data_IF_924151186741
#
_entry.id   IF_924151186741
#
_cell.length_a   1.000
_cell.length_b   1.000
_cell.length_c   1.000
_cell.angle_alpha   90.00
_cell.angle_beta   90.00
_cell.angle_gamma   90.00
#
_symmetry.space_group_name_H-M   'P 1'
#
loop_
_entity.id
_entity.type
_entity.pdbx_description
1 polymer ?
#
# COMPACT_ATOMS: atom_id res chain seq x y z
N UNK A 1 39.81 26.44 -51.01
CA UNK A 1 40.43 26.20 -49.83
C UNK A 1 40.02 25.78 -48.61
N UNK A 2 39.01 26.81 -48.28
CA UNK A 2 38.25 27.27 -47.10
C UNK A 2 38.03 26.17 -46.32
N UNK A 3 36.57 25.21 -47.33
CA UNK A 3 35.82 24.84 -46.92
C UNK A 3 36.17 23.07 -46.22
N UNK A 4 37.36 22.93 -46.67
CA UNK A 4 37.76 21.56 -46.36
C UNK A 4 38.70 21.51 -45.40
N UNK A 5 39.58 22.54 -44.83
CA UNK A 5 40.00 22.78 -43.52
C UNK A 5 38.53 23.06 -42.22
N UNK A 6 37.82 23.57 -42.45
CA UNK A 6 36.58 23.37 -41.62
C UNK A 6 35.91 22.36 -41.05
N UNK A 7 35.81 21.57 -42.09
CA UNK A 7 35.44 20.19 -42.14
C UNK A 7 36.48 19.17 -41.70
N UNK A 8 37.85 18.85 -41.78
CA UNK A 8 38.33 18.46 -40.99
C UNK A 8 38.65 18.84 -39.73
N UNK A 9 38.43 20.17 -39.36
CA UNK A 9 38.58 20.53 -37.62
C UNK A 9 37.36 19.74 -36.84
N UNK A 10 36.49 19.84 -37.47
CA UNK A 10 35.16 19.63 -37.07
C UNK A 10 35.36 17.91 -36.60
N UNK A 11 35.43 17.18 -37.90
CA UNK A 11 35.76 15.65 -37.75
C UNK A 11 36.88 15.59 -36.74
N UNK A 12 38.05 16.26 -36.94
CA UNK A 12 39.16 16.12 -35.17
C UNK A 12 38.61 16.54 -33.67
N UNK A 13 37.50 17.27 -33.71
CA UNK A 13 36.77 18.14 -32.62
C UNK A 13 36.14 17.07 -31.69
N UNK A 14 35.05 15.76 -33.23
CA UNK A 14 34.28 15.24 -33.19
C UNK A 14 34.94 13.97 -32.37
N UNK A 15 35.83 13.49 -33.43
CA UNK A 15 36.56 12.54 -32.94
C UNK A 15 37.78 12.39 -31.65
N UNK A 16 38.06 13.60 -30.99
CA UNK A 16 38.51 13.75 -29.36
C UNK A 16 37.37 13.74 -28.54
N UNK A 17 36.11 14.48 -28.97
CA UNK A 17 34.98 14.31 -27.82
C UNK A 17 34.65 12.95 -27.67
N UNK A 18 34.70 11.94 -28.76
CA UNK A 18 33.96 10.78 -28.61
C UNK A 18 35.36 9.80 -28.29
N UNK A 19 36.42 10.14 -28.14
CA UNK A 19 37.02 9.53 -27.58
C UNK A 19 37.18 9.44 -25.95
N UNK A 20 37.35 10.84 -25.77
CA UNK A 20 37.09 11.33 -23.94
C UNK A 20 35.86 10.09 -23.47
N UNK A 21 34.70 10.53 -24.30
CA UNK A 21 34.14 9.83 -23.25
C UNK A 21 34.28 8.11 -23.57
N UNK A 22 34.64 7.49 -24.65
CA UNK A 22 35.28 5.95 -24.21
C UNK A 22 35.89 5.87 -23.23
N UNK A 23 36.99 7.03 -22.87
CA UNK A 23 37.70 6.74 -21.74
C UNK A 23 36.89 7.16 -20.37
N UNK A 24 35.96 7.68 -20.24
CA UNK A 24 35.37 7.88 -19.25
C UNK A 24 34.07 6.97 -18.46
N UNK A 25 33.78 6.58 -19.69
CA UNK A 25 33.01 5.09 -19.68
C UNK A 25 33.94 3.78 -19.54
N UNK A 26 34.87 3.60 -19.96
CA UNK A 26 35.52 2.23 -19.06
C UNK A 26 35.85 2.83 -18.00
N UNK A 27 36.48 3.91 -17.48
CA UNK A 27 36.60 3.98 -16.10
C UNK A 27 35.65 3.75 -15.25
N UNK A 28 34.25 4.29 -15.67
CA UNK A 28 33.66 4.07 -14.57
C UNK A 28 32.88 2.64 -14.28
N UNK A 29 32.87 2.19 -15.68
CA UNK A 29 32.75 0.55 -15.58
C UNK A 29 33.53 -0.01 -14.92
N UNK A 30 34.98 0.14 -15.03
CA UNK A 30 36.04 -0.67 -13.94
C UNK A 30 35.93 -0.02 -12.49
N UNK A 31 35.69 0.22 -11.90
CA UNK A 31 35.33 1.37 -10.69
C UNK A 31 34.25 0.80 -10.13
N UNK A 32 33.03 1.16 -10.68
CA UNK A 32 31.91 0.32 -10.41
C UNK A 32 31.98 -0.89 -10.54
N UNK A 33 32.35 -1.97 -11.44
CA UNK A 33 32.92 -3.28 -11.05
C UNK A 33 33.47 -3.05 -9.65
N UNK A 34 34.63 -2.89 -9.64
CA UNK A 34 35.46 -3.00 -8.98
C UNK A 34 35.01 -3.12 -6.98
N UNK A 35 34.07 -1.83 -6.69
CA UNK A 35 33.08 -1.30 -5.95
C UNK A 35 32.49 -2.83 -5.71
N UNK A 36 31.58 -2.70 -6.96
CA UNK A 36 30.56 -3.66 -6.58
C UNK A 36 31.28 -5.39 -6.14
N UNK A 37 32.61 -5.67 -6.56
CA UNK A 37 32.99 -7.09 -6.43
C UNK A 37 32.98 -6.75 -5.19
N UNK A 38 34.15 -5.82 -4.33
CA UNK A 38 34.46 -5.72 -3.00
C UNK A 38 33.30 -5.35 -2.01
N UNK A 39 31.89 -5.46 -2.14
CA UNK A 39 30.98 -5.32 -1.19
C UNK A 39 30.82 -4.06 -0.95
N UNK A 40 31.51 -2.84 -1.55
CA UNK A 40 31.43 -1.53 -0.89
C UNK A 40 30.39 -0.75 -1.38
N UNK A 41 29.25 -1.24 -0.93
CA UNK A 41 27.91 -0.81 -1.36
C UNK A 41 27.63 0.76 -1.15
N UNK A 42 28.33 1.15 0.16
CA UNK A 42 27.42 3.00 0.40
C UNK A 42 28.37 3.60 -0.79
N UNK A 43 29.98 3.67 -1.35
CA UNK A 43 31.23 3.58 -1.95
C UNK A 43 30.58 3.53 -3.21
N UNK A 44 30.15 2.81 -4.18
CA UNK A 44 29.38 2.52 -5.50
C UNK A 44 28.22 3.30 -5.34
N UNK A 45 27.50 3.58 -4.64
CA UNK A 45 25.90 4.30 -4.50
C UNK A 45 26.49 5.81 -4.60
N UNK A 46 27.58 5.97 -3.65
CA UNK A 46 27.82 7.56 -3.85
C UNK A 46 29.11 7.86 -5.14
N UNK A 47 29.75 6.86 -5.67
CA UNK A 47 30.48 7.24 -6.82
C UNK A 47 29.32 6.71 -8.29
N UNK A 48 28.89 6.04 -7.71
CA UNK A 48 27.62 5.95 -9.35
C UNK A 48 26.72 7.09 -9.27
N UNK A 49 25.87 7.44 -8.33
CA UNK A 49 25.31 8.66 -8.35
C UNK A 49 25.91 10.07 -8.94
N UNK A 50 27.64 10.05 -8.75
CA UNK A 50 28.07 11.21 -9.06
C UNK A 50 28.31 10.76 -10.53
N UNK A 51 28.78 9.65 -11.39
CA UNK A 51 28.49 9.34 -12.32
C UNK A 51 27.62 9.75 -13.22
N UNK A 52 26.51 9.37 -12.93
CA UNK A 52 25.05 9.46 -12.94
C UNK A 52 24.64 11.03 -13.60
N UNK A 53 25.56 11.58 -12.51
CA UNK A 53 25.08 13.51 -12.36
C UNK A 53 26.78 14.04 -13.31
N UNK A 54 27.64 13.13 -14.01
CA UNK A 54 28.13 13.50 -14.44
C UNK A 54 27.80 13.18 -16.39
N UNK A 55 26.64 12.58 -16.31
CA UNK A 55 26.21 12.02 -17.83
C UNK A 55 27.04 10.57 -18.18
N UNK A 56 27.24 9.94 -17.08
CA UNK A 56 27.96 8.74 -17.49
C UNK A 56 26.64 7.86 -17.08
N UNK A 57 25.92 7.43 -17.98
CA UNK A 57 24.65 6.71 -17.64
C UNK A 57 24.31 5.38 -18.59
N UNK A 58 24.98 4.49 -18.01
CA UNK A 58 24.39 3.22 -18.97
C UNK A 58 23.83 2.01 -17.69
N UNK A 59 23.30 0.75 -18.37
CA UNK A 59 22.41 -0.13 -17.65
C UNK A 59 23.34 -0.79 -16.58
N UNK A 60 24.29 -1.48 -16.82
CA UNK A 60 24.81 -2.09 -15.85
C UNK A 60 25.58 -1.04 -14.74
N UNK A 61 26.08 -0.09 -15.03
CA UNK A 61 26.09 0.93 -13.50
C UNK A 61 24.93 1.13 -12.46
N UNK A 62 23.58 1.40 -13.46
CA UNK A 62 22.56 1.56 -12.72
C UNK A 62 22.01 0.10 -12.33
N UNK A 63 22.13 -1.43 -12.28
CA UNK A 63 22.22 -1.99 -11.99
C UNK A 63 22.73 -2.61 -10.82
N UNK A 64 24.17 -2.43 -10.66
CA UNK A 64 24.92 -2.27 -9.60
C UNK A 64 24.58 -1.39 -8.64
N UNK A 65 24.26 0.00 -8.84
CA UNK A 65 23.56 0.79 -8.16
C UNK A 65 22.51 0.50 -7.40
N UNK A 66 21.57 -0.37 -8.31
CA UNK A 66 20.29 -0.81 -8.03
C UNK A 66 20.75 -1.70 -6.79
N UNK A 67 21.42 -2.80 -6.75
CA UNK A 67 21.77 -3.80 -6.60
C UNK A 67 22.53 -3.34 -4.98
N UNK A 68 23.07 -2.49 -4.97
CA UNK A 68 23.63 -2.12 -3.65
C UNK A 68 22.65 -1.19 -2.87
N UNK A 69 21.93 -0.68 -3.74
CA UNK A 69 20.79 0.08 -2.43
C UNK A 69 19.83 -1.37 -2.12
N UNK A 70 19.39 -2.22 -2.44
CA UNK A 70 18.60 -3.39 -2.29
C UNK A 70 18.98 -4.37 -1.30
N UNK A 71 20.68 -4.73 -1.19
CA UNK A 71 21.12 -4.95 0.23
C UNK A 71 21.05 -4.17 1.17
N UNK A 72 20.96 -2.79 1.08
CA UNK A 72 21.01 -2.09 1.95
C UNK A 72 19.63 -1.41 2.47
N UNK A 73 18.61 -2.43 2.11
CA UNK A 73 17.48 -2.06 2.52
C UNK A 73 16.67 -0.61 1.95
N UNK A 74 17.49 -0.03 1.05
CA UNK A 74 16.80 1.13 0.64
C UNK A 74 15.74 0.83 -1.17
N UNK A 75 15.14 0.05 -0.98
CA UNK A 75 14.04 -0.63 -1.84
C UNK A 75 13.38 0.29 -2.92
N UNK A 76 13.53 1.70 -2.26
CA UNK A 76 12.69 3.15 -3.23
C UNK A 76 14.05 2.96 -4.39
N UNK A 77 14.98 3.25 -3.68
CA UNK A 77 16.15 3.68 -4.23
C UNK A 77 16.02 2.65 -5.51
N UNK A 78 16.62 0.96 -4.84
CA UNK A 78 17.10 0.38 -5.91
C UNK A 78 15.69 0.45 -6.80
N UNK A 79 14.84 0.31 -6.58
CA UNK A 79 13.12 0.49 -7.57
C UNK A 79 13.44 1.47 -8.54
N UNK A 80 13.91 2.56 -8.12
CA UNK A 80 14.00 3.73 -9.45
C UNK A 80 15.45 3.34 -10.08
N UNK A 81 16.56 2.81 -9.82
CA UNK A 81 17.64 2.47 -10.91
C UNK A 81 17.22 1.33 -11.30
N UNK A 82 15.85 0.38 -11.01
CA UNK A 82 15.63 -0.89 -11.92
C UNK A 82 14.72 -0.93 -12.80
N UNK A 83 13.87 0.45 -12.60
CA UNK A 83 12.54 1.06 -13.56
C UNK A 83 13.47 1.91 -14.41
N UNK A 84 14.67 2.30 -14.15
CA UNK A 84 15.64 3.06 -15.35
C UNK A 84 16.25 2.45 -16.25
N UNK A 85 16.36 0.93 -15.66
CA UNK A 85 16.95 0.08 -16.74
C UNK A 85 15.79 -0.74 -17.45
N UNK A 86 14.90 -0.87 -17.22
CA UNK A 86 13.84 -1.69 -17.50
C UNK A 86 13.06 -0.23 -18.29
N UNK A 87 12.81 0.76 -18.41
CA UNK A 87 12.39 1.71 -19.20
C UNK A 87 12.87 1.69 -20.70
N UNK A 88 14.16 1.05 -21.06
CA UNK A 88 14.65 1.09 -21.88
C UNK A 88 14.94 -0.27 -22.57
N UNK A 89 15.10 -1.28 -21.38
CA UNK A 89 14.63 -2.82 -21.38
C UNK A 89 13.73 -3.55 -21.06
N UNK A 90 12.64 -3.36 -21.68
CA UNK A 90 11.70 -3.69 -20.60
C UNK A 90 11.52 -5.60 -20.71
N UNK A 91 12.66 -6.30 -20.93
CA UNK A 91 12.86 -7.68 -20.55
C UNK A 91 14.19 -7.93 -19.64
N UNK A 92 14.70 -7.35 -19.17
CA UNK A 92 15.62 -7.15 -18.58
C UNK A 92 15.35 -8.26 -17.28
N UNK A 93 16.05 -9.16 -17.07
CA UNK A 93 15.67 -10.66 -16.08
C UNK A 93 15.90 -10.24 -14.78
N UNK A 94 17.48 -9.65 -14.98
CA UNK A 94 17.94 -9.08 -13.47
C UNK A 94 17.41 -7.75 -12.97
N UNK A 95 16.72 -6.59 -13.46
CA UNK A 95 16.21 -5.38 -13.17
C UNK A 95 14.58 -5.69 -12.86
N UNK A 96 13.67 -7.36 -13.71
CA UNK A 96 12.44 -7.32 -13.08
C UNK A 96 12.46 -7.92 -12.00
N UNK A 97 13.05 -8.91 -11.73
CA UNK A 97 13.52 -9.95 -10.38
C UNK A 97 13.97 -9.27 -9.18
N UNK A 98 14.93 -8.23 -9.37
CA UNK A 98 15.21 -7.33 -8.02
C UNK A 98 13.80 -6.35 -8.21
N UNK A 99 13.83 -5.66 -9.48
CA UNK A 99 11.83 -4.20 -9.32
C UNK A 99 10.89 -5.51 -8.38
N UNK A 100 10.88 -6.64 -8.39
CA UNK A 100 9.55 -7.94 -8.33
C UNK A 100 9.96 -7.99 -6.87
N UNK A 101 11.06 -8.04 -6.29
CA UNK A 101 11.50 -8.27 -4.92
C UNK A 101 11.68 -6.67 -4.27
N UNK A 102 11.90 -5.86 -4.96
CA UNK A 102 11.65 -4.17 -4.16
C UNK A 102 10.18 -4.09 -3.57
N UNK A 103 9.14 -4.37 -4.95
CA UNK A 103 7.55 -4.55 -4.52
C UNK A 103 7.41 -5.46 -3.62
N UNK A 104 7.96 -6.28 -3.56
CA UNK A 104 7.64 -7.28 -2.30
C UNK A 104 7.50 -6.81 -1.01
N UNK A 105 8.45 -6.60 -0.63
CA UNK A 105 9.36 -5.33 0.40
C UNK A 105 8.67 -4.36 0.78
N UNK A 106 8.23 -3.99 -0.17
CA UNK A 106 7.39 -2.25 -0.05
C UNK A 106 5.92 -2.71 0.67
N UNK A 107 5.61 -4.53 0.09
CA UNK A 107 3.90 -4.37 0.36
C UNK A 107 3.11 -3.95 -1.07
N UNK A 108 3.65 -3.98 -2.09
CA UNK A 108 3.09 -3.38 -3.24
C UNK A 108 2.97 -4.91 -4.06
N UNK A 109 2.06 -5.89 -3.27
CA UNK A 109 1.90 -7.15 -3.59
C UNK A 109 1.33 -7.52 -5.77
N UNK A 110 0.69 -6.54 -5.74
CA UNK A 110 0.12 -5.98 -7.24
C UNK A 110 0.70 -5.81 -8.48
N UNK A 111 2.24 -5.07 -7.90
CA UNK A 111 3.03 -4.56 -8.85
C UNK A 111 4.11 -5.37 -8.62
N UNK A 112 4.24 -6.05 -8.15
CA UNK A 112 5.24 -7.40 -7.48
C UNK A 112 5.02 -8.62 -8.33
N UNK A 113 3.12 -9.01 -8.66
CA UNK A 113 2.66 -9.60 -9.43
C UNK A 113 2.45 -9.58 -10.68
N UNK A 114 2.67 -8.13 -11.20
CA UNK A 114 2.86 -7.68 -12.20
C UNK A 114 4.18 -8.24 -13.15
N UNK A 115 5.05 -7.53 -12.04
CA UNK A 115 6.65 -7.92 -12.77
C UNK A 115 7.16 -9.44 -12.85
N UNK A 116 6.38 -10.21 -11.81
CA UNK A 116 7.05 -11.86 -11.62
C UNK A 116 6.51 -12.13 -13.28
N UNK A 117 5.04 -11.85 -14.04
CA UNK A 117 4.31 -12.37 -15.35
C UNK A 117 5.26 -12.03 -16.39
N UNK A 118 6.54 -11.12 -16.22
CA UNK A 118 7.16 -10.94 -17.44
C UNK A 118 8.54 -11.57 -16.78
N UNK A 119 8.71 -12.45 -15.93
CA UNK A 119 10.17 -12.85 -16.11
C UNK A 119 10.40 -14.26 -16.98
N UNK A 120 11.48 -14.67 -17.32
CA UNK A 120 11.12 -16.16 -17.69
C UNK A 120 11.46 -17.54 -16.79
N UNK A 121 10.40 -18.68 -17.09
CA UNK A 121 10.12 -19.55 -16.65
C UNK A 121 11.21 -20.57 -16.33
N UNK A 122 12.58 -20.09 -16.37
CA UNK A 122 13.65 -20.55 -15.42
C UNK A 122 13.70 -19.78 -14.21
N UNK A 123 13.36 -18.60 -14.10
CA UNK A 123 13.32 -17.77 -13.36
C UNK A 123 12.38 -18.13 -11.99
N UNK A 124 11.48 -18.29 -12.60
CA UNK A 124 9.75 -18.48 -11.99
C UNK A 124 9.81 -19.52 -11.01
N UNK A 125 10.31 -20.76 -11.63
CA UNK A 125 10.25 -21.92 -11.22
C UNK A 125 11.48 -22.24 -10.10
N UNK A 126 12.95 -21.50 -10.52
CA UNK A 126 13.76 -21.70 -9.70
C UNK A 126 13.29 -20.82 -8.35
N UNK A 127 13.08 -19.66 -8.89
CA UNK A 127 12.46 -19.05 -7.01
C UNK A 127 10.99 -19.03 -6.66
N UNK A 128 10.32 -20.43 -7.28
CA UNK A 128 9.29 -21.12 -7.15
C UNK A 128 7.84 -19.81 -6.82
N UNK A 129 7.99 -18.86 -7.50
CA UNK A 129 7.27 -17.90 -8.08
C UNK A 129 6.08 -18.10 -8.62
N UNK A 130 4.64 -18.03 -7.69
CA UNK A 130 3.43 -18.89 -8.11
C UNK A 130 2.65 -18.00 -8.59
N UNK A 131 2.42 -17.95 -10.10
CA UNK A 131 0.56 -17.11 -10.71
C UNK A 131 -0.66 -17.40 -9.43
N UNK A 132 -0.96 -18.42 -9.13
CA UNK A 132 -1.64 -18.52 -7.97
C UNK A 132 -1.17 -18.77 -6.44
N UNK A 133 -1.29 -18.08 -5.47
CA UNK A 133 -0.97 -18.38 -4.24
C UNK A 133 -2.31 -17.77 -3.32
N UNK A 134 -2.39 -18.67 -2.13
CA UNK A 134 -2.91 -18.23 -0.82
C UNK A 134 -1.74 -17.70 -0.33
N UNK A 135 -1.97 -16.11 -0.01
CA UNK A 135 -1.24 -15.27 0.35
C UNK A 135 -1.27 -15.11 2.06
N UNK A 136 -2.57 -15.21 2.57
CA UNK A 136 -2.78 -14.96 3.41
C UNK A 136 -4.02 -15.36 4.37
N UNK A 137 -4.21 -15.86 5.58
CA UNK A 137 -5.35 -16.65 6.31
C UNK A 137 -5.17 -16.10 7.77
N UNK A 138 -6.49 -15.16 8.24
CA UNK A 138 -6.77 -15.11 9.26
C UNK A 138 -7.92 -14.24 9.86
N UNK A 139 -8.15 -13.88 11.38
CA UNK A 139 -9.11 -13.88 11.58
C UNK A 139 -8.98 -12.72 13.03
N UNK A 140 -9.80 -11.83 13.27
CA UNK A 140 -9.87 -10.57 14.23
C UNK A 140 -10.90 -10.61 15.46
N UNK A 141 -11.09 -10.44 16.48
CA UNK A 141 -11.95 -10.10 17.10
C UNK A 141 -11.79 -9.00 17.68
N UNK A 142 -12.75 -8.27 18.82
CA UNK A 142 -12.43 -7.33 18.96
C UNK A 142 -13.87 -6.70 20.09
N UNK A 143 -13.63 -5.78 20.75
CA UNK A 143 -14.48 -5.34 21.99
C UNK A 143 -14.61 -3.76 21.88
N UNK A 144 -15.58 -3.25 22.11
CA UNK A 144 -15.95 -1.38 21.86
C UNK A 144 -16.55 -1.45 22.98
N UNK A 145 -16.54 -0.51 24.10
CA UNK A 145 -16.75 0.17 25.52
C UNK A 145 -17.20 1.92 25.30
N UNK A 146 -18.02 1.73 25.52
CA UNK A 146 -18.64 3.19 25.63
C UNK A 146 -18.76 3.94 27.39
N UNK A 147 -19.15 5.42 27.69
CA UNK A 147 -19.25 5.76 28.57
C UNK A 147 -20.34 6.30 28.99
N UNK A 148 -21.29 5.60 27.89
CA UNK A 148 -22.81 5.82 28.27
C UNK A 148 -23.93 4.48 28.38
N UNK A 149 -24.52 4.47 28.84
CA UNK A 149 -25.55 3.22 29.14
C UNK A 149 -26.68 2.49 28.07
N UNK A 150 -26.74 3.50 27.50
CA UNK A 150 -27.82 3.58 26.50
C UNK A 150 -27.05 3.08 24.82
N UNK A 151 -26.04 3.18 24.97
CA UNK A 151 -24.92 1.62 24.01
C UNK A 151 -24.31 1.05 24.75
N UNK A 152 -24.44 -0.17 25.01
CA UNK A 152 -23.96 -1.30 25.51
C UNK A 152 -22.84 -1.47 24.43
N UNK A 153 -21.77 -2.22 25.41
CA UNK A 153 -20.24 -2.65 24.95
C UNK A 153 -20.58 -3.73 23.34
N UNK A 154 -20.09 -3.47 22.20
CA UNK A 154 -20.31 -4.14 21.16
C UNK A 154 -19.12 -5.18 21.28
N UNK A 155 -19.50 -6.21 20.58
CA UNK A 155 -18.34 -6.82 19.72
C UNK A 155 -18.01 -7.12 18.10
N UNK A 156 -16.99 -7.01 17.81
CA UNK A 156 -16.72 -7.30 16.41
C UNK A 156 -15.75 -8.65 16.09
N UNK A 157 -16.03 -9.58 15.08
CA UNK A 157 -15.69 -10.78 14.39
C UNK A 157 -15.26 -10.82 12.83
N UNK A 158 -13.78 -11.10 12.44
CA UNK A 158 -13.71 -11.09 11.20
C UNK A 158 -13.05 -12.07 10.61
N UNK A 159 -13.32 -12.81 9.92
CA UNK A 159 -12.30 -14.02 9.23
C UNK A 159 -11.92 -12.87 7.86
N UNK A 160 -11.38 -13.43 7.42
CA UNK A 160 -10.79 -13.27 5.94
C UNK A 160 -9.63 -14.16 4.90
N UNK A 161 -9.55 -14.42 3.94
CA UNK A 161 -8.75 -14.75 3.41
C UNK A 161 -7.97 -13.80 2.14
N UNK A 162 -7.08 -13.82 2.08
CA UNK A 162 -6.02 -13.27 0.90
C UNK A 162 -5.73 -13.98 -0.21
N UNK A 163 -5.95 -13.72 -1.79
CA UNK A 163 -5.14 -15.07 -2.89
C UNK A 163 -4.54 -13.82 -3.83
N UNK A 164 -3.67 -14.77 -4.41
CA UNK A 164 -3.72 -14.08 -5.69
C UNK A 164 -4.20 -15.36 -6.79
N UNK A 165 -4.58 -14.92 -7.33
CA UNK A 165 -5.49 -15.67 -8.60
C UNK A 165 -5.19 -15.73 -9.99
N UNK A 166 -4.09 -14.98 -10.36
CA UNK A 166 -3.32 -14.76 -11.28
C UNK A 166 -2.51 -13.47 -10.75
N UNK A 167 -0.85 -13.66 -11.89
CA UNK A 167 0.09 -12.49 -11.45
C UNK A 167 -0.32 -11.09 -11.83
N UNK A 168 -1.69 -10.99 -12.42
CA UNK A 168 -2.22 -9.42 -12.18
C UNK A 168 -3.72 -9.53 -11.81
N UNK A 169 -3.84 -10.61 -11.15
CA UNK A 169 -4.87 -10.30 -10.33
C UNK A 169 -4.86 -10.82 -8.64
N UNK A 170 -5.43 -9.91 -7.78
CA UNK A 170 -5.40 -10.46 -6.16
C UNK A 170 -6.92 -10.24 -5.58
N UNK A 171 -7.05 -11.30 -4.95
CA UNK A 171 -8.58 -11.08 -4.26
C UNK A 171 -8.40 -11.05 -2.97
N UNK A 172 -9.11 -10.41 -2.15
CA UNK A 172 -9.02 -10.42 -0.98
C UNK A 172 -10.79 -10.66 -0.12
N UNK A 173 -10.95 -11.50 0.70
CA UNK A 173 -12.73 -11.56 0.91
C UNK A 173 -12.82 -11.95 2.46
N UNK A 174 -13.99 -11.27 2.93
CA UNK A 174 -13.93 -11.50 4.43
C UNK A 174 -15.16 -11.44 4.94
N UNK A 175 -15.64 -12.37 5.78
CA UNK A 175 -16.79 -12.49 6.02
C UNK A 175 -16.95 -11.92 8.13
N UNK A 176 -17.77 -10.48 8.18
CA UNK A 176 -17.72 -9.89 9.64
C UNK A 176 -18.62 -10.26 10.49
N UNK A 177 -18.63 -10.36 11.58
CA UNK A 177 -20.19 -10.43 12.40
C UNK A 177 -19.76 -9.11 13.47
N UNK A 178 -21.00 -8.13 13.31
CA UNK A 178 -20.85 -7.01 14.39
C UNK A 178 -22.32 -7.32 15.13
N UNK A 179 -22.24 -7.05 16.55
CA UNK A 179 -23.34 -7.00 17.65
C UNK A 179 -23.06 -6.18 18.47
N UNK A 180 -24.04 -5.27 19.07
CA UNK A 180 -24.26 -4.61 19.94
C UNK A 180 -25.81 -4.12 20.68
N UNK A 181 -25.51 -4.18 21.73
CA UNK A 181 -26.50 -4.05 23.00
C UNK A 181 -27.05 -2.84 22.90
N UNK A 182 -28.54 -2.50 22.88
CA UNK A 182 -29.09 -1.14 22.85
C UNK A 182 -30.19 -1.04 23.20
N UNK A 183 -30.16 -0.67 24.60
CA UNK A 183 -31.00 -0.63 25.97
C UNK A 183 -31.73 -1.96 25.65
N UNK A 184 -32.75 -2.56 25.66
CA UNK A 184 -33.54 -3.98 26.00
C UNK A 184 -33.08 -4.82 24.26
N UNK A 185 -32.71 -3.81 23.42
CA UNK A 185 -32.41 -4.29 22.10
C UNK A 185 -30.98 -4.96 21.85
N UNK A 186 -30.70 -5.51 20.95
CA UNK A 186 -29.42 -5.93 20.21
C UNK A 186 -29.58 -5.95 18.71
N UNK A 187 -28.54 -5.17 18.40
CA UNK A 187 -27.90 -5.26 16.66
C UNK A 187 -27.30 -6.27 16.67
N UNK A 188 -27.53 -7.18 15.05
CA UNK A 188 -27.07 -7.86 15.01
C UNK A 188 -26.30 -7.14 13.42
N UNK A 189 -25.39 -7.59 13.15
CA UNK A 189 -24.72 -7.30 11.69
C UNK A 189 -23.52 -8.22 11.17
N UNK A 190 -24.48 -9.06 10.31
CA UNK A 190 -23.63 -10.30 9.74
C UNK A 190 -23.01 -9.01 8.52
N UNK A 191 -21.43 -9.43 7.93
CA UNK A 191 -21.13 -9.03 6.80
C UNK A 191 -19.92 -9.49 5.59
N UNK A 192 -20.62 -9.32 4.51
CA UNK A 192 -19.68 -9.66 3.20
C UNK A 192 -18.69 -9.43 2.86
N UNK A 193 -17.17 -9.13 2.51
CA UNK A 193 -16.31 -8.42 1.75
C UNK A 193 -15.99 -8.81 0.86
N UNK A 194 -15.52 -8.39 -0.71
CA UNK A 194 -14.80 -8.71 -1.27
C UNK A 194 -14.30 -7.53 -2.35
N UNK A 195 -12.81 -7.76 -2.58
CA UNK A 195 -11.89 -6.86 -3.47
C UNK A 195 -11.29 -7.28 -4.09
N UNK A 196 -11.19 -6.84 -4.99
CA UNK A 196 -9.94 -7.54 -6.44
C UNK A 196 -9.14 -6.09 -6.81
N UNK A 197 -7.97 -6.67 -7.31
CA UNK A 197 -6.65 -5.48 -7.37
C UNK A 197 -6.54 -6.26 -8.79
N UNK A 198 -6.64 -5.52 -9.73
CA UNK A 198 -6.45 -5.66 -11.52
C UNK A 198 -5.24 -5.03 -11.59
N UNK A 199 -4.05 -5.56 -12.21
CA UNK A 199 -2.71 -4.49 -12.00
C UNK A 199 -2.28 -4.65 -13.92
N UNK A 200 -3.04 -4.50 -14.82
CA UNK A 200 -2.54 -4.82 -16.12
C UNK A 200 -1.58 -4.43 -16.77
N UNK A 201 -1.07 -3.03 -16.12
CA UNK A 201 0.30 -2.55 -16.24
C UNK A 201 1.06 -1.97 -15.15
N UNK A 202 2.84 -2.29 -15.51
CA UNK A 202 3.56 -1.97 -14.79
C UNK A 202 2.88 -0.33 -13.75
N UNK A 203 2.71 0.23 -12.63
CA UNK A 203 2.44 0.57 -11.43
C UNK A 203 1.35 1.21 -11.67
N UNK A 204 0.06 0.49 -12.26
CA UNK A 204 -1.12 1.17 -12.34
C UNK A 204 -2.09 -0.18 -12.50
N UNK A 205 -3.05 0.02 -11.23
CA UNK A 205 -3.57 -0.91 -10.66
C UNK A 205 -5.26 -0.54 -10.39
N UNK A 206 -6.23 -1.12 -11.19
CA UNK A 206 -7.70 -1.00 -10.73
C UNK A 206 -8.30 -1.85 -9.87
N UNK A 207 -9.10 -1.01 -8.72
CA UNK A 207 -9.38 -1.56 -7.58
C UNK A 207 -11.22 -1.65 -7.61
N UNK A 208 -11.41 -2.66 -7.75
CA UNK A 208 -12.85 -2.50 -7.05
C UNK A 208 -13.20 -3.54 -5.90
N UNK A 209 -14.52 -3.27 -5.52
CA UNK A 209 -14.71 -3.54 -3.96
C UNK A 209 -16.31 -3.48 -3.72
N UNK A 210 -16.64 -4.51 -3.38
CA UNK A 210 -17.97 -4.69 -2.19
C UNK A 210 -18.09 -5.22 -1.74
N UNK A 211 -18.89 -4.39 -0.44
CA UNK A 211 -19.35 -4.83 0.86
C UNK A 211 -20.89 -4.51 0.72
N UNK A 212 -21.56 -6.06 1.21
CA UNK A 212 -22.98 -6.45 2.07
C UNK A 212 -23.08 -6.80 3.42
N UNK A 213 -23.61 -5.74 3.60
CA UNK A 213 -24.33 -5.94 5.70
C UNK A 213 -25.65 -6.18 5.76
N UNK A 214 -26.14 -7.05 6.64
CA UNK A 214 -27.21 -7.01 6.93
C UNK A 214 -27.63 -6.67 8.43
N UNK A 215 -28.24 -5.59 8.48
CA UNK A 215 -28.13 -5.25 9.72
C UNK A 215 -29.90 -5.63 10.63
N UNK A 216 -29.72 -6.12 11.58
CA UNK A 216 -31.42 -6.55 12.18
C UNK A 216 -31.24 -5.42 13.76
N UNK A 217 -32.54 -4.75 13.57
CA UNK A 217 -32.63 -4.78 15.23
C UNK A 217 -34.19 -4.89 15.40
N UNK A 218 -34.99 -5.44 16.27
CA UNK A 218 -35.90 -6.45 16.43
C UNK A 218 -36.18 -6.86 15.76
N UNK A 219 -37.43 -6.51 14.52
CA UNK A 219 -38.20 -6.89 13.51
C UNK A 219 -37.15 -6.25 12.49
N UNK A 220 -37.46 -5.14 12.67
CA UNK A 220 -36.51 -4.98 11.36
C UNK A 220 -35.11 -4.87 10.95
N UNK A 221 -34.95 -5.20 9.32
CA UNK A 221 -33.79 -5.55 8.44
C UNK A 221 -33.57 -4.08 7.81
N UNK A 222 -32.38 -3.56 7.25
CA UNK A 222 -31.43 -3.27 7.03
C UNK A 222 -30.71 -3.82 6.17
N UNK A 223 -30.83 -3.73 4.93
CA UNK A 223 -29.99 -4.18 3.93
C UNK A 223 -29.11 -2.98 3.28
N UNK A 224 -27.44 -2.92 3.54
CA UNK A 224 -26.67 -2.28 3.44
C UNK A 224 -25.55 -2.40 2.68
N UNK A 225 -25.19 -1.81 1.80
CA UNK A 225 -24.21 -2.29 0.48
C UNK A 225 -23.29 -0.57 0.11
N UNK A 226 -21.94 -1.12 -0.01
CA UNK A 226 -20.88 -0.16 -0.75
C UNK A 226 -20.32 -0.54 -1.75
N UNK A 227 -19.77 -0.20 -2.90
CA UNK A 227 -19.14 -0.15 -3.82
C UNK A 227 -18.47 0.38 -4.06
N UNK A 228 -17.00 0.15 -4.08
CA UNK A 228 -16.01 0.78 -4.69
C UNK A 228 -15.41 0.41 -5.94
N UNK A 229 -15.00 1.84 -6.64
CA UNK A 229 -14.32 1.57 -8.07
C UNK A 229 -13.13 2.81 -7.44
N UNK A 230 -11.69 2.45 -7.92
CA UNK A 230 -10.17 2.98 -7.88
C UNK A 230 -9.38 3.10 -8.35
N UNK A 231 -8.27 3.50 -8.81
CA UNK A 231 -7.33 3.27 -9.30
C UNK A 231 -5.93 3.81 -8.90
N UNK A 232 -5.05 2.71 -8.35
CA UNK A 232 -3.85 3.25 -7.75
C UNK A 232 -2.82 2.99 -8.60
N UNK A 233 -1.74 4.31 -8.78
CA UNK A 233 -0.03 4.59 -9.06
C UNK A 233 0.71 3.89 -8.09
N UNK A 234 1.55 3.34 -8.81
CA UNK A 234 3.08 2.99 -7.51
C UNK A 234 4.24 3.68 -7.97
N UNK A 235 4.46 4.99 -7.82
CA UNK A 235 5.58 5.40 -7.90
C UNK A 235 6.55 4.44 -7.59
N UNK A 236 8.37 5.07 -7.55
CA UNK A 236 9.46 5.08 -6.53
C UNK A 236 8.99 5.49 -5.67
N UNK A 237 8.85 5.51 -5.05
CA UNK A 237 8.99 6.29 -3.35
C UNK A 237 7.83 6.72 -2.84
N UNK A 238 6.55 6.56 -3.28
CA UNK A 238 5.35 6.87 -3.05
C UNK A 238 4.03 6.53 -4.20
N UNK A 239 2.79 6.20 -3.42
CA UNK A 239 1.87 5.35 -4.14
C UNK A 239 0.84 6.73 -3.64
N UNK A 240 0.07 6.79 -5.13
CA UNK A 240 -1.62 7.44 -5.11
C UNK A 240 -2.51 6.76 -5.36
N UNK A 241 -3.38 6.72 -4.67
CA UNK A 241 -4.67 6.26 -5.16
C UNK A 241 -5.81 6.54 -4.51
N UNK A 242 -6.97 6.88 -5.94
CA UNK A 242 -7.70 7.70 -5.84
C UNK A 242 -8.99 6.83 -6.11
N UNK A 243 -10.04 6.93 -5.23
CA UNK A 243 -11.54 5.98 -4.83
C UNK A 243 -12.66 6.84 -5.47
N UNK A 244 -13.68 5.96 -5.57
CA UNK A 244 -15.10 6.36 -5.27
C UNK A 244 -15.68 5.19 -4.93
N UNK A 245 -16.53 5.73 -3.84
CA UNK A 245 -17.29 4.52 -3.31
C UNK A 245 -19.02 5.59 -3.49
N UNK A 246 -19.69 4.34 -3.97
CA UNK A 246 -21.06 4.97 -3.29
C UNK A 246 -21.25 3.31 -2.78
N UNK A 247 -22.48 4.44 -1.74
CA UNK A 247 -22.89 3.01 -0.27
C UNK A 247 -24.55 3.67 -0.26
N UNK A 248 -24.64 2.63 0.19
CA UNK A 248 -26.94 2.64 0.50
C UNK A 248 -27.25 1.89 2.40
N UNK A 249 -26.59 2.87 2.81
CA UNK A 249 -26.78 2.52 4.02
C UNK A 249 -28.18 3.09 4.54
N UNK A 250 -29.21 1.79 5.08
CA UNK A 250 -30.81 2.24 5.44
C UNK A 250 -31.15 2.70 3.76
N UNK A 251 -32.30 4.37 4.25
CA UNK A 251 -32.94 4.48 2.99
C UNK A 251 -31.45 5.57 2.39
N UNK A 252 -30.08 5.92 3.26
CA UNK A 252 -29.31 6.95 3.25
C UNK A 252 -28.68 6.63 1.48
N UNK A 253 -28.61 7.09 0.54
CA UNK A 253 -27.24 7.07 -0.54
C UNK A 253 -26.25 7.91 0.05
N UNK A 254 -24.97 7.21 0.11
CA UNK A 254 -23.26 8.19 0.48
C UNK A 254 -22.81 7.88 -0.93
N UNK A 255 -22.57 9.31 -1.58
CA UNK A 255 -20.81 9.06 -2.31
C UNK A 255 -19.98 9.73 -1.54
N UNK A 256 -18.53 9.01 -1.85
CA UNK A 256 -17.44 9.50 -1.44
C UNK A 256 -16.59 9.36 -2.34
N UNK A 257 -15.53 10.32 -2.50
CA UNK A 257 -14.44 10.18 -3.02
C UNK A 257 -13.21 10.56 -2.09
N UNK A 258 -11.88 9.43 -2.44
CA UNK A 258 -11.02 9.47 -1.94
C UNK A 258 -9.65 9.64 -2.42
N UNK A 259 -8.50 10.08 -1.86
CA UNK A 259 -7.52 10.33 -2.42
C UNK A 259 -6.23 9.97 -1.54
N UNK A 260 -5.73 8.67 -1.62
CA UNK A 260 -4.57 8.12 -0.85
C UNK A 260 -3.28 8.18 -1.03
N UNK A 261 -2.65 8.72 -0.23
CA UNK A 261 -0.99 9.20 -0.68
C UNK A 261 0.01 8.23 0.72
N UNK A 262 0.68 7.26 0.01
CA UNK A 262 1.32 6.68 0.73
C UNK A 262 2.84 6.76 0.42
N UNK A 263 3.58 7.21 1.59
CA UNK A 263 5.35 7.79 1.48
C UNK A 263 6.22 6.70 1.87
N UNK A 264 7.27 6.40 1.86
CA UNK A 264 8.25 5.42 2.12
C UNK A 264 9.59 6.16 2.36
N UNK A 265 9.21 6.56 3.78
CA UNK A 265 10.25 7.97 4.20
C UNK A 265 11.82 7.06 4.44
N UNK A 266 11.96 5.84 4.80
CA UNK A 266 13.51 5.70 5.10
C UNK A 266 13.67 4.70 3.79
N UNK A 267 12.52 4.80 2.49
CA UNK A 267 12.75 3.88 1.53
C UNK A 267 12.60 2.24 1.39
N UNK A 268 12.00 2.08 2.43
CA UNK A 268 11.74 0.98 2.83
C UNK A 268 10.36 1.08 4.11
N UNK A 269 9.67 -0.05 4.52
CA UNK A 269 8.35 -0.02 5.46
C UNK A 269 9.16 -0.16 6.72
N UNK A 270 10.63 0.22 7.55
CA UNK A 270 10.80 1.11 8.44
C UNK A 270 10.52 2.39 8.64
N UNK A 271 10.22 2.96 8.09
CA UNK A 271 9.47 4.40 8.47
C UNK A 271 8.37 4.68 7.30
N UNK A 272 6.91 5.01 7.39
CA UNK A 272 6.49 5.38 6.34
C UNK A 272 5.35 6.33 6.79
N UNK A 273 4.31 6.43 5.56
CA UNK A 273 3.51 7.42 6.40
C UNK A 273 2.10 7.39 4.90
N UNK A 274 1.18 6.91 5.56
CA UNK A 274 -0.30 7.32 4.89
C UNK A 274 -0.85 8.47 4.92
N UNK A 275 -1.68 9.36 4.18
CA UNK A 275 -2.37 10.48 4.02
C UNK A 275 -3.25 9.80 3.47
N UNK A 276 -4.75 10.33 3.91
CA UNK A 276 -6.06 9.98 3.20
C UNK A 276 -7.04 11.11 3.47
N UNK A 277 -7.19 11.70 2.22
CA UNK A 277 -8.32 12.75 1.71
C UNK A 277 -9.82 12.31 1.86
N UNK A 278 -10.55 12.48 2.51
CA UNK A 278 -11.95 11.92 2.03
C UNK A 278 -13.38 13.17 1.51
N UNK A 279 -14.12 13.27 0.62
CA UNK A 279 -15.11 13.83 0.83
C UNK A 279 -16.47 13.19 0.71
N UNK A 280 -17.11 13.04 1.97
CA UNK A 280 -18.34 12.17 1.87
C UNK A 280 -19.68 13.14 1.51
N UNK A 281 -20.35 12.78 0.60
CA UNK A 281 -21.78 13.46 0.41
C UNK A 281 -22.57 12.61 0.84
N UNK A 282 -23.11 12.89 2.14
CA UNK A 282 -24.62 12.26 2.61
C UNK A 282 -25.54 13.49 2.82
N UNK A 283 -27.03 12.99 3.14
CA UNK A 283 -27.63 13.86 3.44
C UNK A 283 -27.73 15.55 3.01
N UNK A 284 -27.36 15.23 1.38
CA UNK A 284 -27.04 17.09 0.82
C UNK A 284 -25.65 17.47 1.61
N UNK A 285 -25.50 16.95 2.74
CA UNK A 285 -23.98 17.43 3.31
C UNK A 285 -22.94 17.23 2.74
N UNK A 286 -21.61 17.96 2.78
CA UNK A 286 -20.23 17.51 2.33
C UNK A 286 -19.70 17.42 3.54
N UNK A 287 -18.87 16.56 3.77
CA UNK A 287 -18.31 16.18 4.73
C UNK A 287 -16.62 15.67 4.70
N UNK A 288 -16.30 16.77 5.47
CA UNK A 288 -14.57 16.30 4.76
C UNK A 288 -13.76 15.23 5.81
N UNK A 289 -13.25 14.17 5.57
CA UNK A 289 -12.58 13.24 6.58
C UNK A 289 -10.93 13.63 6.11
N UNK A 290 -9.92 13.52 7.25
CA UNK A 290 -9.11 13.43 6.48
C UNK A 290 -8.12 12.54 8.19
N UNK A 291 -7.20 11.64 7.57
CA UNK A 291 -6.82 10.46 7.59
C UNK A 291 -5.32 10.78 7.70
N UNK A 292 -4.30 10.86 8.92
CA UNK A 292 -3.05 10.58 9.23
C UNK A 292 -1.98 9.45 9.81
N UNK A 293 -1.95 8.45 8.75
CA UNK A 293 -1.13 7.16 10.02
C UNK A 293 0.35 7.76 9.93
N UNK A 294 0.86 7.26 10.61
CA UNK A 294 2.70 7.09 10.24
C UNK A 294 2.98 5.69 11.26
N UNK A 295 3.82 4.51 10.67
CA UNK A 295 4.28 3.38 10.79
C UNK A 295 5.62 3.52 10.66
N UNK A 296 6.43 2.36 11.93
CA UNK A 296 7.43 2.29 12.30
C UNK A 296 7.55 0.83 12.59
N UNK A 297 8.93 0.29 12.22
CA UNK A 297 9.61 -1.19 12.47
C UNK A 297 10.48 -0.80 13.30
N UNK A 298 10.37 -0.65 14.76
CA UNK A 298 11.18 -0.64 15.56
C UNK A 298 12.32 -2.44 15.50
N UNK A 299 12.01 -2.77 15.44
CA UNK A 299 12.58 -4.82 15.21
C UNK A 299 12.39 -5.30 14.43
N UNK A 300 13.13 -6.18 13.36
CA UNK A 300 12.85 -7.00 12.26
C UNK A 300 11.00 -7.62 12.53
N UNK A 301 10.57 -8.03 13.84
CA UNK A 301 9.62 -8.65 13.40
C UNK A 301 8.50 -7.89 14.63
N UNK A 302 8.53 -6.35 14.82
CA UNK A 302 7.58 -5.71 15.01
C UNK A 302 7.27 -4.32 14.40
N UNK A 303 6.05 -3.91 14.63
CA UNK A 303 5.87 -2.97 13.93
C UNK A 303 4.58 -1.94 14.60
N UNK A 304 4.45 -0.74 14.84
CA UNK A 304 3.96 0.02 15.22
C UNK A 304 3.47 0.82 14.71
N UNK A 305 1.97 1.32 14.77
CA UNK A 305 1.37 2.59 13.76
C UNK A 305 0.29 2.96 14.83
N UNK A 306 0.59 4.55 14.05
CA UNK A 306 -0.23 5.20 15.17
C UNK A 306 -1.01 6.12 14.29
N UNK A 307 -2.58 5.81 14.46
CA UNK A 307 -3.19 6.84 13.19
C UNK A 307 -4.45 7.96 14.09
N UNK A 308 -4.76 8.53 13.09
CA UNK A 308 -5.46 9.93 13.70
C UNK A 308 -6.59 10.38 12.54
N UNK A 309 -7.76 10.54 12.67
CA UNK A 309 -8.87 10.74 12.21
C UNK A 309 -9.72 11.89 12.12
N UNK A 310 -9.67 13.22 11.64
CA UNK A 310 -10.83 13.82 11.81
C UNK A 310 -11.91 14.34 11.51
N UNK A 311 -12.80 14.57 11.25
CA UNK A 311 -14.28 15.14 10.55
C UNK A 311 -14.97 14.32 10.64
N UNK A 312 -16.03 14.69 9.85
CA UNK A 312 -17.66 13.80 9.94
C UNK A 312 -17.63 12.73 9.26
N UNK A 313 -17.20 11.48 10.14
CA UNK A 313 -17.27 9.81 9.87
C UNK A 313 -18.63 9.38 9.93
N UNK A 314 -19.93 9.86 9.22
CA UNK A 314 -20.90 9.30 9.24
C UNK A 314 -21.03 8.77 7.91
N UNK A 315 -21.45 7.42 8.13
CA UNK A 315 -21.78 6.75 6.53
C UNK A 315 -20.78 6.47 5.66
N UNK A 316 -19.18 6.49 6.92
CA UNK A 316 -18.03 6.66 6.21
C UNK A 316 -17.60 5.70 5.65
N UNK A 317 -16.64 5.08 4.36
CA UNK A 317 -16.36 3.72 3.88
C UNK A 317 -14.96 3.94 4.44
N UNK A 318 -14.01 3.45 4.89
CA UNK A 318 -12.71 3.35 5.55
C UNK A 318 -12.01 1.62 4.96
N UNK A 319 -10.56 1.96 4.61
CA UNK A 319 -9.81 1.10 4.26
C UNK A 319 -10.57 0.08 2.67
N UNK A 320 -10.72 1.15 1.75
CA UNK A 320 -11.21 0.25 0.68
C UNK A 320 -12.40 -0.21 0.73
N UNK A 321 -13.55 0.52 1.58
CA UNK A 321 -14.67 -0.05 1.90
C UNK A 321 -15.03 -0.97 2.69
N UNK A 322 -13.89 -1.59 3.33
CA UNK A 322 -14.13 -2.82 4.55
C UNK A 322 -14.44 -2.56 5.75
N UNK A 323 -14.94 -1.30 6.73
CA UNK A 323 -15.27 -0.89 7.22
C UNK A 323 -16.01 -0.34 6.86
N UNK A 324 -17.47 0.18 7.35
CA UNK A 324 -18.24 1.54 6.88
C UNK A 324 -19.06 1.68 7.97
N UNK A 325 -18.91 3.06 8.68
CA UNK A 325 -19.62 3.75 9.48
C UNK A 325 -20.83 4.19 9.33
N UNK A 326 -21.85 2.61 9.70
CA UNK A 326 -23.22 2.63 9.28
C UNK A 326 -23.74 3.06 10.60
N UNK A 327 -23.57 3.45 12.00
CA UNK A 327 -24.03 3.72 12.71
C UNK A 327 -25.00 5.14 12.96
N UNK A 328 -25.41 5.13 13.66
CA UNK A 328 -26.75 6.31 14.26
C UNK A 328 -25.82 7.72 14.70
N UNK A 329 -24.80 7.47 15.00
CA UNK A 329 -24.14 7.88 15.40
C UNK A 329 -22.71 8.73 15.16
N UNK A 330 -22.65 9.88 14.78
CA UNK A 330 -21.32 10.40 14.04
C UNK A 330 -19.88 10.11 14.78
N UNK A 331 -19.35 9.64 14.06
CA UNK A 331 -17.81 9.96 15.01
C UNK A 331 -17.19 11.19 14.40
N UNK A 332 -16.80 11.96 15.11
CA UNK A 332 -16.25 13.18 14.72
C UNK A 332 -14.23 13.25 14.83
N UNK A 333 -14.02 12.71 15.81
CA UNK A 333 -12.16 12.47 15.75
C UNK A 333 -12.14 10.60 15.99
N UNK A 334 -10.91 10.27 15.80
CA UNK A 334 -10.65 8.96 16.20
C UNK A 334 -9.40 9.43 16.35
N UNK A 335 -9.13 8.44 17.02
CA UNK A 335 -7.10 8.35 17.64
C UNK A 335 -6.78 6.37 17.94
N UNK A 336 -6.06 6.26 17.27
CA UNK A 336 -5.51 4.68 17.52
C UNK A 336 -4.11 4.36 16.91
N UNK A 337 -4.16 2.97 17.60
CA UNK A 337 -2.38 2.54 17.68
C UNK A 337 -2.39 0.96 17.23
N UNK A 338 -1.44 0.26 16.18
CA UNK A 338 -1.43 -0.81 15.88
C UNK A 338 -0.06 -1.19 16.18
N UNK A 339 -0.35 -2.84 16.78
CA UNK A 339 0.69 -3.06 16.92
C UNK A 339 0.70 -4.79 16.05
N UNK A 340 1.61 -4.88 15.59
CA UNK A 340 1.77 -6.20 14.31
C UNK A 340 3.23 -6.89 15.04
N UNK A 341 3.03 -8.35 15.61
CA UNK A 341 4.22 -8.65 15.85
C UNK A 341 4.40 -10.36 15.51
N UNK A 342 5.27 -10.57 14.10
CA UNK A 342 5.54 -11.49 13.37
C UNK A 342 6.19 -12.88 14.05
N UNK A 343 5.56 -13.59 14.81
CA UNK A 343 6.27 -14.87 15.17
C UNK A 343 6.80 -15.73 14.01
N UNK A 344 7.87 -16.79 14.64
CA UNK A 344 8.91 -17.90 13.79
C UNK A 344 7.00 -18.37 12.93
N UNK A 345 7.68 -18.64 11.97
CA UNK A 345 6.68 -19.98 11.04
C UNK A 345 5.50 -18.84 10.10
N UNK A 346 5.66 -17.40 10.11
CA UNK A 346 4.37 -16.78 9.40
C UNK A 346 3.71 -16.67 10.02
N UNK A 347 3.61 -16.45 11.15
CA UNK A 347 2.28 -16.56 12.15
C UNK A 347 2.71 -14.83 12.65
N UNK A 348 1.47 -13.70 12.00
CA UNK A 348 1.26 -12.26 12.20
C UNK A 348 0.16 -12.13 13.60
N UNK A 349 0.55 -11.48 14.91
CA UNK A 349 -0.09 -11.80 15.87
C UNK A 349 -0.39 -9.99 15.67
N UNK A 350 -1.83 -9.43 15.57
CA UNK A 350 -1.99 -8.05 15.54
C UNK A 350 -2.78 -7.34 17.27
N UNK A 351 -2.62 -6.34 17.49
CA UNK A 351 -3.13 -6.06 18.75
C UNK A 351 -3.61 -4.25 18.26
N UNK A 352 -4.86 -3.38 18.20
CA UNK A 352 -4.94 -2.98 18.07
C UNK A 352 -5.84 -2.26 19.19
N UNK A 353 -5.85 -0.69 19.44
CA UNK A 353 -6.47 0.23 20.70
C UNK A 353 -6.85 1.74 19.75
N UNK A 354 -8.30 1.45 19.60
CA UNK A 354 -8.91 2.66 18.97
C UNK A 354 -9.70 3.81 20.08
N UNK A 355 -9.38 5.00 20.04
CA UNK A 355 -10.49 6.26 20.52
C UNK A 355 -11.55 6.55 20.27
N UNK A 356 -12.29 7.04 20.33
CA UNK A 356 -13.80 7.44 19.33
C UNK A 356 -14.07 8.66 20.16
N UNK A 357 -14.74 9.97 19.43
CA UNK A 357 -15.63 10.58 19.82
C UNK A 357 -16.19 10.60 19.37
N UNK A 358 -17.99 10.47 19.83
CA UNK A 358 -18.80 10.58 18.68
C UNK A 358 -20.15 11.31 19.54
N UNK A 359 -21.30 11.56 18.83
CA UNK A 359 -22.19 12.67 18.67
C UNK A 359 -23.44 12.19 18.47
N UNK A 360 -24.42 11.70 19.66
CA UNK A 360 -25.53 10.81 18.80
C UNK A 360 -26.19 11.93 18.07
N UNK A 361 -27.22 11.49 16.65
CA UNK A 361 -27.74 12.58 16.08
C UNK A 361 -29.37 12.98 16.62
N UNK A 362 -29.93 11.81 17.60
CA UNK A 362 -31.40 11.84 17.87
C UNK A 362 -31.05 13.19 19.16
N UNK A 363 -30.53 12.25 19.99
CA UNK A 363 -30.34 12.81 21.28
C UNK A 363 -29.33 14.33 21.33
N UNK A 364 -28.51 14.73 20.70
CA UNK A 364 -27.59 15.61 20.38
C UNK A 364 -26.57 15.79 21.30
N UNK A 365 -26.41 14.20 22.19
CA UNK A 365 -25.44 14.39 23.10
C UNK A 365 -23.79 13.26 22.65
N UNK A 366 -22.91 14.10 23.33
CA UNK A 366 -21.54 13.75 23.07
C UNK A 366 -21.08 12.55 23.78
N UNK A 367 -20.40 11.46 23.28
CA UNK A 367 -19.90 10.50 24.47
C UNK A 367 -18.26 10.00 23.84
N UNK A 368 -17.70 8.82 24.53
CA UNK A 368 -16.52 8.14 24.36
C UNK A 368 -16.87 6.86 24.54
N UNK A 369 -16.35 6.43 22.92
CA UNK A 369 -15.91 5.11 22.57
C UNK A 369 -14.32 4.69 22.52
N UNK A 370 -14.09 3.24 23.17
CA UNK A 370 -12.66 2.87 23.47
C UNK A 370 -13.09 1.20 22.51
N UNK A 371 -12.27 1.03 22.01
CA UNK A 371 -12.02 -0.23 21.12
C UNK A 371 -10.93 -0.61 21.11
N UNK A 372 -10.87 -2.41 21.38
CA UNK A 372 -9.24 -3.15 21.33
C UNK A 372 -10.10 -4.09 20.80
N UNK A 373 -9.25 -4.72 20.17
CA UNK A 373 -9.14 -5.76 18.89
C UNK A 373 -7.76 -6.50 18.96
N UNK A 374 -8.18 -7.44 18.36
CA UNK A 374 -7.08 -8.74 18.51
C UNK A 374 -7.16 -9.29 17.21
N UNK A 375 -5.88 -10.03 16.33
CA UNK A 375 -6.12 -10.27 15.04
C UNK A 375 -4.77 -11.71 15.28
N UNK A 376 -4.73 -12.72 14.35
CA UNK A 376 -4.15 -13.41 13.95
C UNK A 376 -4.34 -13.86 12.74
N UNK A 377 -2.86 -13.68 12.15
CA UNK A 377 -2.64 -13.84 10.22
C UNK A 377 -1.86 -14.82 9.94
N UNK A 378 -2.15 -16.01 9.47
CA UNK A 378 -1.20 -16.82 8.30
C UNK A 378 -0.43 -15.99 7.14
N UNK A 379 0.60 -16.53 7.24
CA UNK A 379 1.50 -15.70 5.77
C UNK A 379 2.04 -16.99 5.25
N UNK A 380 1.53 -17.36 3.77
CA UNK A 380 2.26 -18.18 3.08
C UNK A 380 3.12 -18.07 2.58
#
# INVERSE_FOLDING_TARGET
MGNRLGLTALLLIVLVTIGKAQTSYQKTDSISLALFNASEWQKLVTYGKNALNNGEDFPLLRLRIAYANFVRENYVEALTQYNKVLDHDKHNQIALYYAYLCNAYLNRDENAGYLASHLDSNVVEGEKIRSFKLTDVGAESGIKFTNIYERGNSTFSRAFIDMRLAYKLNLSASYSYYNQPIHNDNISQPGYYAKLNFTPFRRISFIGAYHYMRSTLRQLVYQNNAVLAGIKYAGNGSDIQGDFVQSQIGDEKTRQYDLKFVKYISGNLNFYSISRFSLVNVLQENNLVFQQLFGVKPMHNLWLEGVVTLGNQYNYAEADALYIYNGFDKTKFKAGANCYFLLKHHLLLGLSYTFERKSDNIFKFNYLQHSINGGITWNF
#
